data_IF_712782113990
#
_entry.id   IF_712782113990
#
_cell.length_a   1.000
_cell.length_b   1.000
_cell.length_c   1.000
_cell.angle_alpha   90.00
_cell.angle_beta   90.00
_cell.angle_gamma   90.00
#
_symmetry.space_group_name_H-M   'P 1'
#
loop_
_entity.id
_entity.type
_entity.pdbx_description
1 polymer ?
#
# COMPACT_ATOMS: atom_id res chain seq x y z
N UNK A 1 8.33 0.68 17.72
CA UNK A 1 7.66 1.62 18.47
C UNK A 1 5.45 0.74 18.50
N UNK A 2 4.80 1.63 18.74
CA UNK A 2 3.15 1.06 19.11
C UNK A 2 2.65 1.37 18.10
N UNK A 3 1.38 0.36 17.38
CA UNK A 3 0.83 0.07 16.54
C UNK A 3 -0.47 1.24 16.49
N UNK A 4 -0.61 2.60 15.70
CA UNK A 4 -1.74 3.46 16.18
C UNK A 4 -2.57 3.07 14.74
N UNK A 5 -2.43 2.55 13.46
CA UNK A 5 -3.64 2.51 12.80
C UNK A 5 -2.80 0.89 11.44
N UNK A 6 -3.80 0.46 11.25
CA UNK A 6 -3.49 -0.62 10.18
C UNK A 6 -5.06 -0.74 8.64
N UNK A 7 -4.51 -0.74 7.88
CA UNK A 7 -5.57 -0.96 6.86
C UNK A 7 -5.21 -2.01 6.00
N UNK A 8 -6.38 -3.32 5.21
CA UNK A 8 -5.92 -3.83 4.48
C UNK A 8 -6.25 -3.84 3.20
N UNK A 9 -4.84 -3.70 1.94
CA UNK A 9 -5.22 -3.45 0.61
C UNK A 9 -5.83 -4.77 -0.17
N UNK A 10 -5.42 -4.59 -1.21
CA UNK A 10 -5.61 -5.73 -2.23
C UNK A 10 -5.21 -6.88 -2.41
N UNK A 11 -4.08 -6.49 -2.34
CA UNK A 11 -2.59 -7.56 -2.25
C UNK A 11 -1.65 -6.97 -1.53
N UNK A 12 -0.37 -7.88 -1.63
CA UNK A 12 1.17 -8.03 -0.81
C UNK A 12 1.63 -5.84 -1.20
N UNK A 13 2.41 -5.89 -0.49
CA UNK A 13 3.07 -4.00 -0.73
C UNK A 13 4.52 -4.62 -0.78
N UNK A 14 4.87 -4.83 -2.28
CA UNK A 14 6.58 -4.57 -2.61
C UNK A 14 7.02 -3.79 -2.67
N UNK A 15 6.88 -2.51 -2.67
CA UNK A 15 7.21 -1.00 -2.84
C UNK A 15 7.32 -0.40 -1.60
N UNK A 16 8.21 0.45 -1.61
CA UNK A 16 7.87 1.51 -0.57
C UNK A 16 6.92 2.81 -0.49
N UNK A 17 6.28 2.75 0.30
CA UNK A 17 5.14 4.07 0.75
C UNK A 17 5.86 5.57 0.48
N UNK A 18 5.34 6.57 -0.52
CA UNK A 18 5.57 7.84 -1.14
C UNK A 18 4.41 8.55 -0.15
N UNK A 19 5.00 10.00 0.02
CA UNK A 19 4.39 10.61 0.82
C UNK A 19 4.62 12.04 -0.47
N UNK A 20 3.58 13.21 0.06
CA UNK A 20 3.36 14.14 -1.25
C UNK A 20 2.34 15.07 -0.50
N UNK A 21 2.62 16.48 -0.86
CA UNK A 21 1.63 17.62 -0.52
C UNK A 21 1.10 17.90 -2.21
N UNK A 22 -0.66 17.98 -2.16
CA UNK A 22 -1.18 18.47 -2.93
C UNK A 22 -2.32 19.62 -2.43
N UNK A 23 -2.35 20.64 -2.97
CA UNK A 23 -3.56 21.69 -3.05
C UNK A 23 -3.19 22.01 -1.02
N UNK A 24 -2.23 21.76 -0.55
CA UNK A 24 -2.70 22.11 0.72
C UNK A 24 -2.64 20.97 1.77
N UNK A 25 -2.91 19.76 1.45
CA UNK A 25 -3.34 18.56 1.59
C UNK A 25 -2.49 17.39 1.86
N UNK A 26 -1.56 16.96 3.11
CA UNK A 26 -0.59 15.90 2.51
C UNK A 26 -1.36 14.25 2.46
N UNK A 27 -0.67 13.65 1.66
CA UNK A 27 -0.93 12.56 1.28
C UNK A 27 0.05 11.18 1.23
N UNK A 28 -0.58 10.04 2.19
CA UNK A 28 0.47 8.93 1.90
C UNK A 28 -0.01 8.18 0.60
N UNK A 29 0.47 7.53 -0.09
CA UNK A 29 0.38 6.44 -1.29
C UNK A 29 1.02 5.65 -1.45
N UNK A 30 0.55 3.82 -1.03
CA UNK A 30 1.00 2.39 -1.35
C UNK A 30 0.73 2.00 -2.51
N UNK A 31 1.49 1.34 -3.18
CA UNK A 31 1.54 0.22 -4.52
C UNK A 31 1.15 -1.29 -3.75
N UNK A 32 -0.28 -1.41 -4.06
CA UNK A 32 -0.53 -3.11 -3.78
C UNK A 32 -0.80 -3.93 -4.72
N UNK A 33 -0.20 -5.39 -4.77
CA UNK A 33 0.22 -5.79 -6.08
C UNK A 33 1.72 -6.49 -5.53
N UNK A 34 1.01 -7.82 -5.29
CA UNK A 34 2.88 -9.03 -5.54
C UNK A 34 3.36 -8.90 -6.76
N UNK A 35 4.63 -9.16 -6.42
CA UNK A 35 5.13 -9.17 -7.58
C UNK A 35 7.34 -9.12 -6.93
N UNK A 36 7.81 -9.57 -8.50
CA UNK A 36 9.38 -10.19 -8.32
C UNK A 36 9.08 -11.27 -8.07
N UNK A 37 10.62 -12.03 -7.81
CA UNK A 37 10.70 -13.69 -8.24
C UNK A 37 10.44 -14.00 -7.09
N UNK A 38 10.89 -13.55 -5.97
CA UNK A 38 10.69 -14.43 -4.50
C UNK A 38 9.50 -13.83 -4.10
N UNK A 39 8.57 -13.29 -3.47
CA UNK A 39 7.19 -13.39 -3.22
C UNK A 39 5.95 -13.63 -4.11
N UNK A 40 6.58 -14.16 -5.52
CA UNK A 40 5.20 -14.54 -6.30
C UNK A 40 5.21 -16.27 -5.94
N UNK A 41 7.11 -16.67 -6.03
CA UNK A 41 7.14 -17.80 -6.05
C UNK A 41 6.68 -18.51 -4.29
N UNK A 42 6.74 -18.12 -3.37
CA UNK A 42 6.76 -18.03 -1.80
C UNK A 42 5.24 -17.88 -1.45
N UNK A 43 4.54 -16.80 -2.16
CA UNK A 43 3.00 -16.45 -1.59
C UNK A 43 2.41 -16.12 -2.50
N UNK A 44 2.25 -16.91 -4.03
CA UNK A 44 1.78 -16.19 -5.07
C UNK A 44 0.33 -17.22 -4.81
N UNK A 45 0.37 -18.13 -4.04
CA UNK A 45 -0.81 -18.97 -4.00
C UNK A 45 -1.89 -18.45 -2.94
N UNK A 46 -1.09 -17.66 -2.03
CA UNK A 46 -2.51 -17.56 -0.74
C UNK A 46 -2.43 -15.62 -0.98
N UNK A 47 -1.46 -14.76 -1.72
CA UNK A 47 -2.16 -13.56 -2.19
C UNK A 47 -2.54 -13.41 -3.50
N UNK A 48 -3.75 -12.58 -3.19
CA UNK A 48 -4.14 -12.69 -5.10
C UNK A 48 -3.14 -11.56 -5.63
N UNK A 49 -3.23 -11.97 -6.86
CA UNK A 49 -2.56 -11.11 -8.17
C UNK A 49 -3.16 -10.11 -8.32
N UNK A 50 -2.95 -8.51 -8.60
CA UNK A 50 -3.61 -7.45 -8.66
C UNK A 50 -2.41 -5.98 -8.84
N UNK A 51 -3.06 -5.04 -9.13
CA UNK A 51 -2.65 -3.74 -9.16
C UNK A 51 -2.96 -2.71 -9.13
N UNK A 52 -3.28 -2.21 -7.39
CA UNK A 52 -4.00 -0.67 -7.13
C UNK A 52 -2.66 -0.03 -6.35
N UNK A 53 -3.60 1.26 -6.91
CA UNK A 53 -2.82 2.50 -5.77
C UNK A 53 -3.69 2.50 -4.78
N UNK A 54 -3.29 3.05 -3.18
CA UNK A 54 -4.05 3.23 -2.06
C UNK A 54 -3.52 4.48 -1.69
N UNK A 55 -4.34 5.54 -1.98
CA UNK A 55 -3.56 6.81 -1.36
C UNK A 55 -4.97 7.50 0.12
N UNK A 56 -4.23 7.29 0.67
CA UNK A 56 -4.61 7.74 2.31
C UNK A 56 -4.46 9.73 2.58
N UNK A 57 -5.21 10.09 3.56
CA UNK A 57 -5.32 11.82 3.94
C UNK A 57 -6.20 11.64 4.69
N UNK A 58 -6.21 12.37 5.91
CA UNK A 58 -7.30 12.43 6.93
C UNK A 58 -7.93 13.41 6.27
N UNK A 59 -9.18 13.04 6.92
CA UNK A 59 -10.41 13.50 6.38
C UNK A 59 -10.14 15.22 6.88
N UNK A 60 -10.91 15.64 5.79
CA UNK A 60 -11.44 17.42 5.97
C UNK A 60 -12.29 17.55 7.22
N UNK A 61 -11.60 18.87 7.85
CA UNK A 61 -12.51 19.13 9.17
C UNK A 61 -14.61 19.44 8.66
#
# INVERSE_FOLDING_TARGET
GKRLWQFKTGSSIVAPPITYTHKGRQYVSVLSGIGGSVPTRTAGKEVPAGGSVWTFALMPE
#
